data_IF_284781641971
#
_entry.id   IF_284781641971
#
_cell.length_a   1.000
_cell.length_b   1.000
_cell.length_c   1.000
_cell.angle_alpha   90.00
_cell.angle_beta   90.00
_cell.angle_gamma   90.00
#
_symmetry.space_group_name_H-M   'P 1'
#
loop_
_entity.id
_entity.type
_entity.pdbx_description
1 polymer ?
#
# COMPACT_ATOMS: atom_id res chain seq x y z
N UNK A 1 -9.83 18.95 -15.39
CA UNK A 1 -9.14 18.91 -14.72
C UNK A 1 -9.76 18.74 -13.47
N UNK A 2 -10.19 17.54 -13.65
CA UNK A 2 -11.06 17.33 -11.44
C UNK A 2 -9.86 16.57 -11.34
N UNK A 3 -8.71 16.91 -9.80
CA UNK A 3 -8.39 16.39 -9.09
C UNK A 3 -8.34 17.77 -8.00
N UNK A 4 -9.18 17.68 -7.59
CA UNK A 4 -8.80 18.45 -6.53
C UNK A 4 -8.65 17.41 -5.30
N UNK A 5 -7.90 17.38 -4.84
CA UNK A 5 -6.74 16.57 -4.22
C UNK A 5 -7.51 17.15 -2.90
N UNK A 6 -9.00 16.33 -1.92
CA UNK A 6 -9.50 16.18 -0.57
C UNK A 6 -8.05 16.16 0.14
N UNK A 7 -7.30 17.53 0.65
CA UNK A 7 -6.49 17.91 1.44
C UNK A 7 -7.36 17.62 2.56
N UNK A 8 -7.71 16.21 3.35
CA UNK A 8 -8.29 15.82 4.57
C UNK A 8 -6.71 14.81 4.52
N UNK A 9 -5.66 15.51 4.93
CA UNK A 9 -4.88 14.76 6.26
C UNK A 9 -5.73 14.73 7.31
N UNK A 10 -6.32 13.70 7.21
CA UNK A 10 -6.71 13.40 8.18
C UNK A 10 -5.79 13.26 9.58
N UNK A 11 -5.97 14.44 10.18
CA UNK A 11 -4.73 14.60 11.52
C UNK A 11 -5.19 13.35 12.52
N UNK A 12 -4.42 12.41 12.55
CA UNK A 12 -4.85 10.93 13.54
C UNK A 12 -5.07 12.37 14.82
N UNK A 13 -6.47 11.87 15.90
CA UNK A 13 -6.61 12.45 16.94
C UNK A 13 -5.45 11.98 18.00
N UNK A 14 -4.48 13.44 17.87
CA UNK A 14 -3.78 13.27 19.43
C UNK A 14 -4.63 12.94 20.77
N UNK A 15 -5.69 12.30 21.11
CA UNK A 15 -6.85 12.59 21.26
C UNK A 15 -6.23 11.84 23.16
N UNK A 16 -4.97 11.21 23.16
CA UNK A 16 -3.88 10.87 23.87
C UNK A 16 -2.90 11.84 24.48
N UNK A 17 -2.24 12.64 23.64
CA UNK A 17 -1.07 13.43 23.72
C UNK A 17 -1.09 14.18 24.83
N UNK A 18 -2.04 15.39 24.81
CA UNK A 18 -2.18 15.90 26.23
C UNK A 18 -2.11 14.84 27.41
N UNK A 19 -2.98 14.59 27.74
CA UNK A 19 -2.61 13.65 28.86
C UNK A 19 -1.91 12.64 28.85
N UNK A 20 -1.01 12.07 28.01
CA UNK A 20 0.06 11.64 28.47
C UNK A 20 1.24 12.26 28.59
N UNK A 21 1.35 13.91 27.91
CA UNK A 21 2.01 14.92 28.86
C UNK A 21 2.24 15.14 30.18
N UNK A 22 0.89 15.23 30.05
CA UNK A 22 0.44 15.63 31.93
C UNK A 22 0.88 14.48 32.89
N UNK A 23 0.54 13.53 32.33
CA UNK A 23 1.38 12.34 33.19
C UNK A 23 2.87 12.03 32.96
N UNK A 24 3.43 12.14 31.26
CA UNK A 24 5.03 12.73 31.83
C UNK A 24 5.29 13.83 33.28
N UNK A 25 4.73 14.70 33.28
CA UNK A 25 5.55 15.97 34.12
C UNK A 25 5.03 15.32 35.41
N UNK A 26 4.22 14.63 35.88
CA UNK A 26 3.90 13.92 37.01
C UNK A 26 5.11 12.74 37.29
N UNK A 27 5.21 11.84 36.35
CA UNK A 27 6.35 11.10 36.52
C UNK A 27 8.00 11.77 36.73
N UNK A 28 7.94 12.81 36.54
CA UNK A 28 9.40 13.84 36.67
C UNK A 28 9.44 13.95 38.05
N UNK A 29 7.93 13.92 39.11
CA UNK A 29 8.15 14.44 40.24
C UNK A 29 7.83 13.15 41.33
N UNK A 30 7.08 12.34 40.91
CA UNK A 30 6.80 11.02 41.67
C UNK A 30 8.05 10.18 41.56
N UNK A 31 7.97 9.48 43.19
CA UNK A 31 8.92 8.37 43.56
C UNK A 31 8.59 7.25 43.89
N UNK A 32 9.17 6.11 44.23
CA UNK A 32 9.13 5.02 44.06
C UNK A 32 7.60 4.67 44.36
N UNK A 33 6.59 4.26 44.98
CA UNK A 33 5.12 3.81 45.66
C UNK A 33 4.45 4.71 44.90
N UNK A 34 4.43 6.22 44.66
CA UNK A 34 3.94 7.55 44.00
C UNK A 34 3.99 6.88 42.26
N UNK A 35 5.17 6.50 41.94
CA UNK A 35 5.18 6.46 40.70
C UNK A 35 4.61 4.79 40.47
N UNK A 36 4.82 4.18 40.99
CA UNK A 36 3.96 2.93 40.73
C UNK A 36 2.01 3.25 40.97
N UNK A 37 1.56 4.03 41.57
CA UNK A 37 0.32 4.28 41.62
C UNK A 37 0.29 4.81 39.96
N UNK A 38 0.99 5.92 39.71
CA UNK A 38 0.87 6.45 38.78
C UNK A 38 0.47 5.59 37.44
N UNK A 39 1.96 4.65 37.00
CA UNK A 39 1.84 3.77 36.18
C UNK A 39 0.31 2.73 36.11
N UNK A 40 -0.19 2.60 37.57
CA UNK A 40 -1.38 2.11 36.87
C UNK A 40 -2.36 2.85 36.65
N UNK A 41 -2.58 4.45 37.04
CA UNK A 41 -3.64 5.33 36.64
C UNK A 41 -3.27 5.72 34.82
N UNK A 42 -2.18 5.51 34.39
CA UNK A 42 -1.59 5.48 33.08
C UNK A 42 -2.25 4.44 32.64
N UNK A 43 -1.93 3.61 32.66
CA UNK A 43 -2.09 1.80 31.86
C UNK A 43 -3.81 1.98 32.03
N UNK A 44 -5.32 2.42 33.11
CA UNK A 44 -6.27 2.19 33.15
C UNK A 44 -6.62 3.04 32.23
N UNK A 45 -5.98 4.45 32.12
CA UNK A 45 -6.69 5.56 31.02
C UNK A 45 -7.38 5.37 29.49
N UNK A 46 -8.35 5.60 29.58
CA UNK A 46 -9.02 5.14 28.04
C UNK A 46 -8.30 5.36 26.58
N UNK A 47 -7.46 6.60 26.98
CA UNK A 47 -7.14 7.28 25.85
C UNK A 47 -5.38 7.00 25.13
N UNK A 48 -4.87 6.53 26.58
CA UNK A 48 -3.57 6.26 26.15
C UNK A 48 -3.05 5.14 25.88
N UNK A 49 -2.55 4.81 24.89
CA UNK A 49 -2.08 3.73 24.04
C UNK A 49 -0.63 3.87 23.89
N UNK A 50 -0.06 5.11 23.97
CA UNK A 50 1.62 5.18 23.88
C UNK A 50 1.92 5.43 25.30
N UNK A 51 3.40 4.50 25.25
CA UNK A 51 4.12 4.73 26.64
C UNK A 51 5.69 4.94 26.53
N UNK A 52 6.22 5.13 25.62
CA UNK A 52 7.42 5.31 25.13
C UNK A 52 8.22 6.67 26.13
N UNK A 53 7.14 7.35 26.07
CA UNK A 53 7.62 8.67 26.80
C UNK A 53 7.89 8.75 28.22
N UNK A 54 6.76 7.88 28.74
CA UNK A 54 6.75 7.40 30.45
C UNK A 54 8.19 6.41 30.57
N UNK A 55 8.49 5.70 29.69
CA UNK A 55 9.60 4.43 30.03
C UNK A 55 10.54 5.57 29.58
N UNK A 56 10.90 6.73 29.09
CA UNK A 56 11.98 7.40 28.63
C UNK A 56 12.27 8.30 30.12
N UNK A 57 10.76 8.24 31.37
CA UNK A 57 11.44 9.12 32.87
C UNK A 57 12.37 8.47 33.47
N UNK A 58 13.00 9.60 34.02
CA UNK A 58 14.45 8.38 35.35
C UNK A 58 13.67 7.90 36.11
N UNK A 59 12.78 8.19 36.91
CA UNK A 59 11.94 8.12 37.89
C UNK A 59 10.98 6.54 37.98
N UNK A 60 10.81 6.34 36.70
CA UNK A 60 10.27 5.46 36.14
C UNK A 60 11.55 4.19 35.95
N UNK A 61 12.37 4.62 35.41
CA UNK A 61 13.76 3.61 35.20
C UNK A 61 14.34 3.15 36.34
N UNK A 62 14.64 4.32 37.56
CA UNK A 62 14.39 4.16 38.53
C UNK A 62 13.87 2.92 40.02
N UNK A 63 12.83 2.52 39.22
CA UNK A 63 11.92 1.91 39.87
C UNK A 63 12.54 -0.11 39.62
N UNK A 64 13.19 0.01 38.87
CA UNK A 64 14.09 -1.09 38.16
C UNK A 64 14.93 -1.64 39.30
N UNK A 65 15.02 -2.82 39.98
CA UNK A 65 16.01 -3.28 41.19
C UNK A 65 15.22 -2.88 42.46
N UNK A 66 13.48 -1.96 42.71
CA UNK A 66 12.87 -1.82 43.70
C UNK A 66 11.97 -2.85 44.07
N UNK A 67 11.20 -2.96 45.20
CA UNK A 67 9.66 -3.90 45.48
C UNK A 67 8.64 -3.63 44.51
N UNK A 68 8.48 -2.42 43.61
CA UNK A 68 8.02 -1.68 41.91
C UNK A 68 8.38 -1.95 40.66
N UNK A 69 9.67 -3.17 40.95
CA UNK A 69 9.95 -3.65 39.59
C UNK A 69 8.77 -4.44 39.08
N UNK A 70 7.82 -5.22 39.77
CA UNK A 70 6.47 -5.79 38.67
C UNK A 70 5.35 -4.60 38.43
N UNK A 71 5.71 -3.42 38.54
CA UNK A 71 4.88 -2.33 37.92
C UNK A 71 5.71 -1.96 36.31
N UNK A 72 7.01 -1.83 36.64
CA UNK A 72 7.86 -1.32 35.40
C UNK A 72 7.75 -2.29 34.38
N UNK A 73 7.73 -3.74 34.67
CA UNK A 73 7.87 -4.62 33.93
C UNK A 73 5.97 -4.77 33.56
N UNK A 74 5.05 -4.24 34.10
CA UNK A 74 3.35 -4.22 33.61
C UNK A 74 3.80 -3.30 32.42
N UNK A 75 4.35 -2.22 32.83
CA UNK A 75 4.21 -1.05 31.67
C UNK A 75 5.07 -1.65 30.34
N UNK A 76 6.46 -2.51 30.27
CA UNK A 76 6.94 -2.73 29.05
C UNK A 76 6.11 -3.69 28.79
N UNK A 77 5.61 -4.61 29.26
CA UNK A 77 4.74 -6.01 28.68
C UNK A 77 3.37 -4.51 27.46
N UNK A 78 3.00 -3.56 28.33
CA UNK A 78 1.61 -2.78 27.83
C UNK A 78 2.22 -1.87 26.07
N UNK A 79 3.54 -1.81 26.49
CA UNK A 79 4.35 -1.15 25.66
C UNK A 79 4.80 -1.73 24.51
N UNK A 80 5.64 -2.97 24.68
CA UNK A 80 6.71 -3.89 23.63
C UNK A 80 5.55 -5.46 23.65
N UNK A 81 5.00 -5.79 24.90
CA UNK A 81 4.65 -7.16 24.57
C UNK A 81 3.35 -7.09 24.26
N UNK A 82 2.75 -8.64 24.27
CA UNK A 82 0.96 -8.92 23.73
C UNK A 82 0.71 -9.12 24.84
N UNK A 83 -0.85 -10.05 25.09
CA UNK A 83 -1.74 -10.77 25.92
C UNK A 83 -0.96 -12.02 26.47
N UNK A 84 -0.39 -12.53 25.65
CA UNK A 84 -0.02 -14.33 25.61
C UNK A 84 1.31 -14.15 25.95
N UNK A 85 2.23 -12.75 26.53
CA UNK A 85 3.49 -12.24 26.87
C UNK A 85 2.96 -11.86 28.27
N UNK A 86 1.70 -11.71 29.07
CA UNK A 86 1.30 -11.49 30.15
C UNK A 86 2.07 -12.69 31.21
N UNK A 87 2.66 -12.63 32.59
CA UNK A 87 3.06 -13.82 33.19
C UNK A 87 1.13 -14.25 33.67
N UNK A 88 0.86 -15.40 34.06
CA UNK A 88 -0.52 -15.66 35.09
C UNK A 88 -0.90 -14.63 35.82
N UNK A 89 0.26 -14.99 36.70
CA UNK A 89 0.45 -14.57 38.31
C UNK A 89 0.07 -12.64 38.15
N UNK A 90 0.64 -11.98 36.80
CA UNK A 90 -0.08 -10.51 36.86
C UNK A 90 -0.92 -10.21 36.51
N UNK A 91 -1.57 -11.36 35.39
CA UNK A 91 -3.22 -11.27 34.82
C UNK A 91 -4.21 -11.14 35.73
N UNK A 92 -3.83 -12.02 36.68
CA UNK A 92 -4.51 -12.41 38.21
C UNK A 92 -4.75 -11.17 38.83
N UNK A 93 -3.76 -10.09 38.69
CA UNK A 93 -3.96 -8.67 39.48
C UNK A 93 -4.36 -7.40 38.34
N UNK A 94 -4.34 -7.81 37.16
CA UNK A 94 -4.85 -6.60 36.52
C UNK A 94 -6.34 -6.13 36.70
N UNK A 95 -6.88 -4.80 36.76
CA UNK A 95 -7.72 -4.58 36.50
C UNK A 95 -8.75 -4.53 35.24
N UNK A 96 -9.92 -4.62 35.48
CA UNK A 96 -10.95 -4.84 34.27
C UNK A 96 -10.61 -4.23 32.88
N UNK A 97 -10.34 -2.64 33.14
CA UNK A 97 -10.08 -1.50 31.84
C UNK A 97 -8.80 -1.97 31.65
N UNK A 98 -7.43 -2.31 32.38
CA UNK A 98 -6.41 -2.65 32.17
C UNK A 98 -6.28 -3.89 30.89
N UNK A 99 -7.11 -4.88 31.38
CA UNK A 99 -6.70 -5.93 30.63
C UNK A 99 -7.62 -5.54 29.37
N UNK A 100 -8.80 -5.28 29.07
CA UNK A 100 -9.31 -4.72 27.96
C UNK A 100 -7.96 -3.99 27.13
N UNK A 101 -7.48 -3.02 27.62
CA UNK A 101 -6.48 -2.61 27.01
C UNK A 101 -5.18 -3.00 26.41
N UNK A 102 -4.54 -4.15 27.36
CA UNK A 102 -3.99 -4.99 26.56
C UNK A 102 -4.20 -6.12 25.40
N UNK A 103 -5.52 -6.43 25.29
CA UNK A 103 -6.34 -7.01 24.27
C UNK A 103 -6.27 -6.07 23.33
N UNK A 104 -6.66 -5.12 23.49
CA UNK A 104 -6.68 -3.82 22.27
C UNK A 104 -5.79 -3.34 21.61
N UNK A 105 -4.85 -3.39 22.76
CA UNK A 105 -3.14 -3.40 21.91
C UNK A 105 -2.65 -4.18 21.10
N UNK A 106 -2.91 -5.55 21.43
CA UNK A 106 -2.37 -6.90 21.14
C UNK A 106 -3.20 -6.90 19.58
N UNK A 107 -4.22 -6.91 19.53
CA UNK A 107 -5.22 -6.50 18.06
C UNK A 107 -4.58 -5.60 17.21
N UNK A 108 -3.69 -4.72 18.15
CA UNK A 108 -3.27 -3.30 17.32
C UNK A 108 -1.98 -3.88 16.66
N UNK A 109 -1.37 -4.54 17.55
CA UNK A 109 -0.07 -4.77 16.80
C UNK A 109 0.29 -6.34 15.96
N UNK A 110 -1.19 -6.93 16.35
CA UNK A 110 -1.20 -7.84 14.63
C UNK A 110 -1.90 -7.49 13.81
N UNK A 111 -2.59 -6.09 13.71
CA UNK A 111 -3.44 -5.67 12.24
C UNK A 111 -2.09 -4.53 12.01
N UNK A 112 -1.45 -4.17 12.68
CA UNK A 112 -0.15 -3.43 12.03
C UNK A 112 1.11 -4.20 11.66
N UNK A 113 1.07 -5.85 11.51
CA UNK A 113 1.84 -6.40 10.96
C UNK A 113 1.26 -7.69 9.41
N UNK A 114 -0.52 -7.72 9.57
CA UNK A 114 -1.00 -8.00 8.60
C UNK A 114 -2.23 -7.60 7.95
N UNK A 115 -2.03 -7.40 7.43
CA UNK A 115 -3.60 -6.64 5.93
C UNK A 115 -4.61 -7.47 5.85
N UNK A 116 -4.76 -8.75 6.09
CA UNK A 116 -5.61 -9.75 6.37
C UNK A 116 -5.63 -10.63 7.53
N UNK A 117 -6.69 -10.14 8.60
CA UNK A 117 -6.49 -11.46 9.70
C UNK A 117 -7.36 -12.32 9.72
N UNK A 118 -7.76 -13.69 9.85
CA UNK A 118 -8.60 -14.85 10.51
C UNK A 118 -9.06 -14.33 11.81
N UNK A 119 -10.18 -14.05 11.69
CA UNK A 119 -10.82 -13.90 13.21
C UNK A 119 -10.17 -15.22 14.48
N UNK A 120 -9.94 -16.34 14.04
CA UNK A 120 -9.61 -17.34 14.74
C UNK A 120 -8.02 -16.69 15.16
N UNK A 121 -7.38 -16.34 15.00
CA UNK A 121 -5.97 -15.89 14.95
C UNK A 121 -6.04 -15.01 16.15
N UNK A 122 -6.60 -13.42 15.96
CA UNK A 122 -6.99 -13.05 16.79
C UNK A 122 -7.88 -13.62 18.60
N UNK A 123 -9.05 -14.19 18.38
CA UNK A 123 -9.08 -14.87 19.37
C UNK A 123 -8.09 -15.70 20.28
N UNK A 124 -6.81 -16.04 19.29
CA UNK A 124 -6.31 -16.80 20.63
C UNK A 124 -5.34 -15.63 20.93
N UNK A 125 -5.10 -14.88 19.95
CA UNK A 125 -4.19 -13.67 20.57
C UNK A 125 -4.60 -12.67 22.20
N UNK A 126 -6.19 -12.59 21.34
CA UNK A 126 -6.51 -12.01 22.85
C UNK A 126 -7.07 -12.22 24.03
N UNK A 127 -7.06 -13.74 23.96
CA UNK A 127 -7.89 -14.91 24.59
C UNK A 127 -9.30 -14.81 24.75
N UNK A 128 -10.01 -14.44 23.84
CA UNK A 128 -11.42 -13.74 23.55
C UNK A 128 -11.93 -14.76 23.20
N UNK A 129 -13.32 -15.81 23.64
CA UNK A 129 -14.16 -16.60 23.09
C UNK A 129 -15.24 -16.89 22.33
N UNK A 130 -15.17 -15.78 22.32
CA UNK A 130 -16.80 -15.22 21.56
C UNK A 130 -16.20 -14.59 19.69
N UNK A 131 -16.62 -14.92 19.14
CA UNK A 131 -16.48 -13.73 18.21
C UNK A 131 -17.29 -12.30 18.33
N UNK A 132 -18.72 -12.61 18.57
CA UNK A 132 -18.95 -10.78 18.77
C UNK A 132 -18.51 -10.48 19.94
N UNK A 133 -17.80 -10.69 21.14
CA UNK A 133 -16.86 -9.93 21.95
C UNK A 133 -15.56 -9.41 21.11
N UNK A 134 -15.07 -10.21 20.24
CA UNK A 134 -13.73 -9.89 19.08
C UNK A 134 -14.40 -9.13 18.39
N UNK A 135 -15.85 -8.88 17.41
CA UNK A 135 -16.34 -7.77 16.39
C UNK A 135 -16.40 -6.75 17.67
N UNK A 136 -17.24 -6.76 18.66
CA UNK A 136 -17.29 -5.08 19.84
C UNK A 136 -15.86 -4.65 20.19
N UNK A 137 -14.91 -5.61 20.12
CA UNK A 137 -13.54 -4.92 20.35
C UNK A 137 -12.69 -4.33 19.07
N UNK A 138 -12.80 -4.71 18.23
CA UNK A 138 -12.61 -4.39 16.61
C UNK A 138 -13.46 -3.09 16.47
N UNK A 139 -14.70 -3.04 16.88
CA UNK A 139 -15.75 -1.57 16.57
C UNK A 139 -15.24 -0.65 17.46
N UNK A 140 -14.85 -0.99 18.80
CA UNK A 140 -14.16 0.03 19.75
C UNK A 140 -12.15 0.58 19.12
N UNK A 141 -12.14 -0.26 18.57
CA UNK A 141 -10.44 -0.17 18.18
C UNK A 141 -10.93 1.25 16.48
N UNK A 142 -11.62 1.07 16.17
CA UNK A 142 -12.35 2.14 14.84
C UNK A 142 -12.40 3.01 15.54
N UNK A 143 -13.48 3.29 16.20
CA UNK A 143 -14.33 4.22 17.19
C UNK A 143 -13.51 5.31 17.73
N UNK A 144 -12.11 4.38 18.41
CA UNK A 144 -11.52 4.90 18.93
C UNK A 144 -9.77 5.57 18.07
N UNK A 145 -10.08 5.37 16.58
CA UNK A 145 -9.66 5.91 15.92
C UNK A 145 -7.92 4.72 15.69
N UNK A 146 -7.73 4.16 16.64
CA UNK A 146 -6.72 3.04 16.56
C UNK A 146 -6.40 2.24 15.48
N UNK A 147 -7.57 1.98 14.45
CA UNK A 147 -7.71 1.02 13.48
C UNK A 147 -8.53 1.36 12.66
N UNK A 148 -8.16 1.43 11.24
CA UNK A 148 -9.18 1.57 10.11
C UNK A 148 -8.95 0.79 9.17
N UNK A 149 -10.18 -0.52 9.17
CA UNK A 149 -10.75 -1.13 8.44
C UNK A 149 -11.56 -1.68 7.89
N UNK A 150 -12.37 -2.53 7.64
CA UNK A 150 -13.40 -3.26 7.42
C UNK A 150 -13.79 -4.67 8.06
N UNK A 151 -14.81 -5.10 8.70
CA UNK A 151 -15.02 -6.04 9.06
C UNK A 151 -15.86 -7.33 8.21
N UNK A 152 -15.20 -8.42 8.00
CA UNK A 152 -15.98 -9.56 6.88
C UNK A 152 -16.42 -10.34 7.71
N UNK A 153 -18.19 -10.91 8.48
CA UNK A 153 -18.45 -11.66 9.10
C UNK A 153 -18.70 -12.81 8.64
N UNK A 154 -19.05 -12.58 6.79
CA UNK A 154 -19.21 -13.92 6.36
C UNK A 154 -17.56 -14.74 6.03
N UNK A 155 -16.83 -14.11 5.98
CA UNK A 155 -15.31 -14.79 5.82
C UNK A 155 -14.63 -14.97 6.92
N UNK A 156 -15.12 -14.09 7.99
CA UNK A 156 -14.29 -14.03 9.29
C UNK A 156 -13.12 -13.57 9.31
N UNK A 157 -12.91 -12.36 8.17
CA UNK A 157 -11.29 -11.82 8.39
C UNK A 157 -12.21 -10.56 8.77
N UNK A 158 -10.78 -10.18 9.22
CA UNK A 158 -10.47 -8.27 9.34
C UNK A 158 -9.64 -8.10 8.01
N UNK A 159 -9.95 -6.93 7.14
CA UNK A 159 -9.29 -6.56 6.53
C UNK A 159 -8.84 -4.94 6.70
N UNK A 160 -7.80 -4.81 7.37
CA UNK A 160 -7.01 -3.63 7.79
C UNK A 160 -6.68 -3.00 6.58
N UNK A 161 -6.72 -1.70 6.21
CA UNK A 161 -6.58 -0.24 6.17
C UNK A 161 -5.23 0.29 6.30
N UNK A 162 -5.46 0.70 8.08
CA UNK A 162 -4.28 0.92 8.67
C UNK A 162 -4.14 0.81 9.86
N UNK A 163 -3.61 0.54 10.91
CA UNK A 163 -3.69 0.37 12.35
C UNK A 163 -2.37 1.57 12.47
N UNK A 164 -2.58 1.97 14.03
CA UNK A 164 -1.78 2.69 14.79
C UNK A 164 -0.50 2.15 14.83
N UNK A 165 0.83 2.44 14.92
CA UNK A 165 1.64 2.22 15.82
C UNK A 165 2.08 2.42 17.04
N UNK A 166 2.06 1.19 18.20
CA UNK A 166 2.59 1.45 19.61
C UNK A 166 4.01 2.06 20.11
N UNK A 167 4.36 1.41 20.53
CA UNK A 167 5.60 1.60 20.50
C UNK A 167 6.71 0.67 19.88
N UNK A 168 8.32 1.26 19.19
CA UNK A 168 9.15 0.83 19.00
C UNK A 168 10.01 0.17 19.98
N UNK A 169 10.98 -1.01 19.87
CA UNK A 169 11.43 -1.22 20.93
C UNK A 169 12.75 -0.60 20.85
N UNK A 170 14.06 -0.06 21.47
CA UNK A 170 15.51 0.22 20.94
C UNK A 170 16.10 -0.92 19.80
N UNK A 171 15.97 -1.83 20.39
CA UNK A 171 16.56 -3.05 19.97
C UNK A 171 15.70 -3.17 18.52
N UNK A 172 14.37 -3.40 18.18
CA UNK A 172 14.50 -3.11 16.75
C UNK A 172 14.41 -2.04 15.63
N UNK A 173 14.94 -0.77 16.39
CA UNK A 173 15.52 0.06 15.46
C UNK A 173 16.40 0.03 14.32
N UNK A 174 17.21 -0.99 14.15
CA UNK A 174 18.25 -1.70 13.23
C UNK A 174 17.59 -2.51 12.55
N UNK A 175 16.93 -3.46 12.62
CA UNK A 175 15.92 -3.95 11.85
C UNK A 175 14.52 -2.98 10.87
N UNK A 176 14.19 -2.16 11.54
CA UNK A 176 13.20 -1.10 10.75
C UNK A 176 14.30 -0.20 9.82
N UNK A 177 15.35 0.48 10.33
CA UNK A 177 16.34 0.80 9.21
C UNK A 177 16.68 -0.15 8.18
N UNK A 178 17.01 -1.31 8.24
CA UNK A 178 17.46 -2.42 7.10
C UNK A 178 15.91 -2.72 6.45
N UNK A 179 14.98 -2.58 7.30
CA UNK A 179 13.63 -2.47 6.02
C UNK A 179 13.14 -1.70 5.54
N UNK A 180 13.62 -0.03 5.71
CA UNK A 180 13.91 1.10 5.10
C UNK A 180 14.43 0.99 3.79
N UNK A 181 16.07 0.76 4.20
CA UNK A 181 17.28 0.74 3.40
C UNK A 181 17.30 -0.49 1.74
N UNK A 182 16.08 -1.73 2.68
CA UNK A 182 15.62 -2.46 1.17
C UNK A 182 15.02 -1.83 0.72
N UNK A 183 13.68 -1.48 1.29
CA UNK A 183 12.57 -0.33 0.54
C UNK A 183 13.35 -0.11 -0.85
N UNK A 184 14.44 1.13 0.02
CA UNK A 184 14.63 1.94 -1.01
C UNK A 184 15.70 1.67 -2.26
N UNK A 185 16.43 0.54 -1.61
CA UNK A 185 16.92 -0.09 -2.73
C UNK A 185 16.39 -1.09 -3.65
N UNK A 186 15.29 -1.55 -3.62
CA UNK A 186 14.36 -2.09 -4.68
C UNK A 186 14.29 -0.45 -5.26
N UNK A 187 13.60 0.46 -5.04
CA UNK A 187 12.79 1.74 -5.44
C UNK A 187 14.44 2.13 -6.57
N UNK A 188 15.24 2.16 -5.73
CA UNK A 188 16.74 2.72 -6.83
C UNK A 188 16.79 1.85 -7.87
N UNK A 189 16.82 0.41 -7.67
CA UNK A 189 16.90 -0.70 -8.93
C UNK A 189 15.78 -0.58 -9.58
N UNK A 190 14.82 -0.29 -9.65
CA UNK A 190 13.40 0.03 -10.32
C UNK A 190 13.34 1.04 -11.16
N UNK A 191 13.79 2.20 -10.34
CA UNK A 191 14.37 3.72 -11.12
C UNK A 191 15.66 3.72 -12.13
N UNK A 192 16.39 2.63 -11.79
CA UNK A 192 17.73 2.46 -12.78
C UNK A 192 17.10 1.60 -13.65
N UNK A 193 16.15 0.67 -13.79
CA UNK A 193 15.63 -0.58 -14.43
C UNK A 193 15.01 0.37 -15.66
N UNK A 194 14.07 1.41 -15.40
CA UNK A 194 13.00 2.27 -15.96
C UNK A 194 13.99 3.35 -17.10
N UNK A 195 14.94 3.64 -16.18
CA UNK A 195 16.00 4.48 -17.20
C UNK A 195 16.83 3.56 -18.17
N UNK A 196 16.76 2.65 -17.73
CA UNK A 196 17.61 1.81 -19.05
C UNK A 196 16.81 1.27 -20.19
N UNK A 197 15.19 0.89 -19.89
CA UNK A 197 14.73 1.18 -20.34
C UNK A 197 14.25 1.75 -21.71
N UNK A 198 14.10 2.90 -21.00
CA UNK A 198 14.31 4.92 -21.36
C UNK A 198 15.20 5.13 -22.60
N UNK A 199 16.44 4.64 -22.07
CA UNK A 199 17.53 4.85 -22.91
C UNK A 199 17.46 3.89 -24.52
N UNK A 200 17.37 2.58 -23.90
CA UNK A 200 16.97 1.81 -24.89
C UNK A 200 16.28 1.81 -26.55
N UNK A 201 14.98 2.37 -25.81
CA UNK A 201 13.96 3.00 -26.95
C UNK A 201 14.60 4.03 -27.28
N UNK A 202 15.06 5.34 -26.57
CA UNK A 202 15.71 6.33 -27.46
C UNK A 202 16.87 6.16 -28.24
N UNK A 203 17.79 5.09 -28.22
CA UNK A 203 19.00 4.42 -29.04
C UNK A 203 18.01 3.47 -29.93
N UNK A 204 17.34 3.17 -30.23
CA UNK A 204 16.61 2.09 -30.63
C UNK A 204 15.99 3.36 -31.92
N UNK A 205 15.27 4.43 -31.08
CA UNK A 205 14.78 5.66 -32.08
C UNK A 205 15.55 6.27 -32.94
N UNK A 206 16.82 6.20 -32.21
CA UNK A 206 18.06 7.49 -33.03
C UNK A 206 18.52 6.51 -34.41
N UNK A 207 18.40 5.20 -33.92
CA UNK A 207 19.29 4.02 -34.98
C UNK A 207 18.15 3.92 -36.13
N UNK A 208 16.97 3.87 -35.73
CA UNK A 208 15.95 3.83 -36.93
C UNK A 208 15.45 5.20 -37.64
N UNK A 209 15.91 6.06 -37.23
CA UNK A 209 15.92 7.71 -37.83
C UNK A 209 17.32 7.67 -38.70
N UNK A 210 18.28 7.46 -38.06
CA UNK A 210 19.53 7.35 -38.75
C UNK A 210 19.61 6.30 -39.94
N UNK A 211 18.90 5.35 -39.96
CA UNK A 211 18.59 4.14 -41.05
C UNK A 211 17.47 4.58 -41.99
N UNK A 212 16.59 5.25 -41.92
CA UNK A 212 15.55 6.13 -42.57
C UNK A 212 16.38 6.47 -43.21
N UNK A 213 16.91 7.86 -42.80
CA UNK A 213 18.01 8.97 -42.82
C UNK A 213 18.86 8.60 -44.36
N UNK A 214 19.69 7.60 -43.99
CA UNK A 214 20.58 6.76 -44.78
C UNK A 214 19.91 5.91 -46.16
N UNK A 215 18.67 5.79 -45.92
CA UNK A 215 17.88 4.83 -46.93
C UNK A 215 17.53 6.07 -48.07
N UNK A 216 17.15 7.03 -47.54
CA UNK A 216 16.37 8.34 -48.18
C UNK A 216 17.46 8.82 -48.65
N UNK A 217 19.59 9.30 -48.50
CA UNK A 217 20.07 9.35 -49.33
C UNK A 217 20.21 8.87 -50.30
N UNK A 218 20.49 6.83 -50.36
CA UNK A 218 21.05 6.27 -51.18
C UNK A 218 19.49 6.37 -52.24
N UNK A 219 18.11 6.36 -52.18
CA UNK A 219 16.88 6.43 -53.11
C UNK A 219 17.20 7.90 -54.18
N UNK A 220 17.65 9.06 -52.87
CA UNK A 220 18.28 10.39 -53.71
C UNK A 220 19.28 9.96 -54.70
N UNK A 221 20.19 9.61 -54.36
CA UNK A 221 21.39 9.50 -55.11
C UNK A 221 21.95 8.76 -56.17
N UNK A 222 20.12 7.57 -55.89
CA UNK A 222 19.97 6.45 -57.03
C UNK A 222 19.07 7.25 -58.74
N UNK A 223 18.28 8.15 -57.86
CA UNK A 223 17.35 8.86 -58.48
C UNK A 223 18.13 10.13 -59.07
N UNK A 224 19.22 10.57 -58.53
CA UNK A 224 20.17 11.59 -59.47
C UNK A 224 20.87 10.81 -60.39
N UNK A 225 21.46 9.62 -60.27
CA UNK A 225 22.22 8.88 -61.10
C UNK A 225 21.73 8.27 -62.83
N UNK A 226 20.34 8.08 -62.09
CA UNK A 226 19.45 7.61 -63.18
C UNK A 226 19.02 8.71 -64.07
N UNK A 227 19.12 10.22 -63.30
CA UNK A 227 18.22 11.53 -64.21
C UNK A 227 19.83 11.75 -65.44
N UNK A 228 21.25 11.52 -64.32
CA UNK A 228 22.56 11.41 -65.16
C UNK A 228 22.60 10.61 -66.43
N UNK A 229 21.90 9.32 -66.24
CA UNK A 229 22.81 8.11 -67.36
C UNK A 229 21.31 8.21 -68.21
N UNK A 230 20.18 8.80 -68.47
CA UNK A 230 19.63 9.26 -69.69
C UNK A 230 20.26 9.57 -70.40
N UNK A 231 20.03 8.76 -71.28
CA UNK A 231 20.23 9.21 -73.11
C UNK A 231 19.86 10.55 -73.44
N UNK A 232 19.85 11.65 -74.09
CA UNK A 232 19.02 12.92 -74.55
C UNK A 232 18.36 11.79 -75.93
N UNK A 233 16.75 11.73 -75.31
CA UNK A 233 15.85 10.80 -76.69
C UNK A 233 15.28 12.72 -76.76
N UNK A 234 15.85 13.44 -77.64
CA UNK A 234 14.57 14.01 -77.98
C UNK A 234 13.37 13.70 -78.99
N UNK A 235 12.24 13.29 -78.26
CA UNK A 235 11.33 13.11 -78.51
C UNK A 235 9.98 13.79 -78.67
N UNK A 236 10.08 14.94 -79.56
CA UNK A 236 8.75 15.94 -78.84
C UNK A 236 7.38 15.83 -78.98
N UNK A 237 6.57 15.92 -78.22
CA UNK A 237 5.55 15.94 -78.70
C UNK A 237 4.17 15.18 -77.52
N UNK A 238 2.97 15.93 -77.15
CA UNK A 238 1.82 15.24 -76.93
C UNK A 238 1.52 15.04 -75.56
N UNK A 239 0.96 14.80 -74.93
CA UNK A 239 -0.19 15.35 -73.76
C UNK A 239 -0.44 13.82 -72.94
N UNK A 240 -0.67 13.83 -72.17
CA UNK A 240 -1.87 13.23 -70.76
C UNK A 240 -1.45 13.60 -69.51
N UNK A 241 -1.96 14.48 -68.77
CA UNK A 241 -2.54 14.60 -67.48
C UNK A 241 -1.31 14.96 -66.17
N UNK A 242 -0.98 15.71 -66.15
CA UNK A 242 0.03 15.91 -65.25
C UNK A 242 -0.86 15.85 -63.71
N UNK A 243 -1.50 15.01 -62.74
CA UNK A 243 -1.45 14.77 -61.91
C UNK A 243 -1.35 13.75 -61.26
N UNK A 244 0.23 13.79 -60.47
CA UNK A 244 0.17 12.49 -59.27
C UNK A 244 1.17 13.13 -58.58
N UNK A 245 1.20 14.03 -57.65
CA UNK A 245 1.85 14.50 -56.57
C UNK A 245 3.06 13.70 -55.66
N UNK A 246 3.75 13.31 -55.77
CA UNK A 246 4.72 12.44 -55.16
C UNK A 246 4.06 13.74 -53.49
N UNK A 247 3.19 12.70 -52.57
CA UNK A 247 3.11 13.45 -51.49
C UNK A 247 4.28 13.01 -51.23
N UNK A 248 5.50 13.31 -50.70
CA UNK A 248 6.42 13.53 -49.27
C UNK A 248 5.57 13.60 -48.58
N UNK A 249 4.60 12.73 -47.70
CA UNK A 249 3.70 13.15 -46.45
C UNK A 249 5.11 13.46 -45.37
N UNK A 250 4.92 14.80 -44.88
CA UNK A 250 5.55 15.35 -43.78
C UNK A 250 5.02 14.28 -42.42
N UNK A 251 5.95 13.45 -41.69
CA UNK A 251 5.61 13.25 -41.17
C UNK A 251 5.93 14.21 -39.76
N UNK A 252 4.62 14.95 -39.79
CA UNK A 252 4.23 15.46 -38.32
C UNK A 252 4.09 14.83 -36.99
N UNK A 253 5.01 15.48 -36.37
CA UNK A 253 4.92 14.67 -34.93
C UNK A 253 3.95 14.52 -34.26
N UNK A 254 3.39 13.00 -34.15
CA UNK A 254 1.89 12.69 -33.69
C UNK A 254 1.94 12.83 -31.97
N UNK A 255 1.69 14.34 -31.92
CA UNK A 255 1.19 14.37 -30.16
C UNK A 255 -0.19 13.55 -30.02
N UNK A 256 -0.18 12.66 -29.00
CA UNK A 256 -1.18 11.75 -28.69
C UNK A 256 -2.19 12.86 -27.94
N UNK A 257 -3.24 13.01 -28.32
CA UNK A 257 -4.51 13.56 -27.54
C UNK A 257 -5.47 12.64 -27.94
N UNK A 258 -5.48 11.75 -26.89
CA UNK A 258 -6.41 10.61 -26.31
C UNK A 258 -7.81 11.65 -25.86
N UNK A 259 -8.84 11.28 -26.36
CA UNK A 259 -9.96 11.75 -26.45
C UNK A 259 -11.11 10.56 -27.24
N UNK A 260 -11.57 9.59 -26.19
CA UNK A 260 -12.71 8.73 -26.75
C UNK A 260 -13.96 8.80 -26.91
N UNK A 261 -14.50 8.23 -28.15
CA UNK A 261 -16.05 8.38 -28.63
C UNK A 261 -16.27 7.23 -28.68
N UNK A 262 -17.25 6.77 -28.67
CA UNK A 262 -18.08 4.71 -28.67
C UNK A 262 -18.90 4.71 -29.99
N UNK A 263 -18.31 3.97 -30.01
CA UNK A 263 -19.17 2.67 -31.16
C UNK A 263 -20.73 2.54 -30.78
N UNK A 264 -21.68 2.79 -31.66
CA UNK A 264 -22.81 2.46 -31.69
C UNK A 264 -22.45 1.32 -33.13
N UNK A 265 -22.57 0.19 -32.76
CA UNK A 265 -22.68 -0.82 -33.76
C UNK A 265 -23.96 -1.58 -34.58
N UNK A 266 -24.73 -1.45 -35.24
CA UNK A 266 -25.58 -1.82 -35.59
C UNK A 266 -25.92 -3.14 -36.61
N UNK A 267 -27.08 -3.75 -35.71
CA UNK A 267 -27.08 -5.40 -36.66
C UNK A 267 -27.56 -5.71 -37.30
N UNK A 268 -27.01 -6.52 -38.62
CA UNK A 268 -27.43 -6.98 -39.72
C UNK A 268 -28.03 -8.32 -39.74
N UNK A 269 -29.21 -9.17 -40.51
CA UNK A 269 -29.62 -9.93 -40.06
C UNK A 269 -29.33 -11.05 -41.51
N UNK A 270 -28.91 -11.78 -41.74
CA UNK A 270 -28.98 -12.83 -42.75
C UNK A 270 -29.23 -14.50 -42.62
N UNK A 271 -30.12 -15.09 -42.52
CA UNK A 271 -30.69 -16.49 -43.11
C UNK A 271 -30.25 -16.95 -43.43
N UNK A 272 -30.60 -18.46 -42.60
CA UNK A 272 -30.59 -20.37 -42.67
C UNK A 272 -31.35 -20.36 -44.15
N UNK A 273 -31.03 -21.47 -44.71
CA UNK A 273 -31.43 -22.97 -44.17
C UNK A 273 -30.00 -24.06 -45.01
N UNK A 274 -30.30 -25.11 -45.03
CA UNK A 274 -30.93 -26.07 -44.28
C UNK A 274 -30.70 -27.90 -43.94
N UNK A 275 -31.34 -28.26 -42.51
CA UNK A 275 -31.16 -29.50 -42.73
C UNK A 275 -29.97 -30.60 -42.13
N UNK A 276 -30.13 -31.74 -40.90
CA UNK A 276 -31.72 -31.86 -40.52
C UNK A 276 -31.01 -33.13 -39.27
N UNK A 277 -31.81 -33.31 -38.69
CA UNK A 277 -31.94 -34.62 -37.45
C UNK A 277 -30.31 -34.78 -36.58
N UNK A 278 -30.68 -35.23 -35.56
CA UNK A 278 -31.84 -35.30 -34.27
C UNK A 278 -31.06 -37.03 -33.70
N UNK A 279 -31.42 -36.92 -32.32
CA UNK A 279 -32.06 -37.25 -31.29
C UNK A 279 -30.74 -37.72 -29.98
N UNK A 280 -30.92 -36.90 -28.96
CA UNK A 280 -31.69 -37.49 -27.83
C UNK A 280 -31.63 -38.97 -26.99
N UNK A 281 -30.86 -39.51 -26.16
CA UNK A 281 -30.98 -40.46 -24.96
C UNK A 281 -29.84 -40.17 -23.61
N UNK A 282 -30.57 -39.94 -22.78
CA UNK A 282 -30.94 -40.35 -21.59
C UNK A 282 -29.64 -41.64 -20.93
N UNK A 283 -28.91 -41.10 -19.49
CA UNK A 283 -28.83 -42.24 -18.86
C UNK A 283 -27.60 -43.14 -18.91
N UNK A 284 -26.53 -43.01 -17.74
CA UNK A 284 -27.06 -43.75 -16.96
C UNK A 284 -25.52 -43.82 -15.80
N UNK A 285 -25.82 -43.95 -14.66
CA UNK A 285 -25.16 -44.89 -13.25
C UNK A 285 -23.20 -44.71 -13.77
N UNK A 286 -22.65 -44.38 -12.85
CA UNK A 286 -22.27 -45.03 -11.56
C UNK A 286 -21.10 -43.82 -10.60
#
# INVERSE_FOLDING_TARGET
RPYERRAGMDVFDEGGAPELQQFVLLAQSARGAACAALIRQVLAHPKVFVFGELLAVRNVRELAGTEHTPALALLNTFAYGTWSDLAPAMAATLDLPMALKLKKLTVVSMCASEEVIAYDVLQKAAAIDSVRELEDLLISLIYEGLLRGKLDQRSKHIKVAHAIARDVHPDELPRLAAKLQAWRDTNTGLMAALEGQARAYKDEQSEQAARKAALQQRVAQQMEKLRHSAPHMDMGGSSVGAQDGYDLDEDLPMVLHGEGRRLGGRVLKGKHPPGGSGRRAHEDFR
#
